data_IF_705070593298
#
_entry.id   IF_705070593298
#
_cell.length_a   1.000
_cell.length_b   1.000
_cell.length_c   1.000
_cell.angle_alpha   90.00
_cell.angle_beta   90.00
_cell.angle_gamma   90.00
#
_symmetry.space_group_name_H-M   'P 1'
#
loop_
_entity.id
_entity.type
_entity.pdbx_description
1 polymer ?
#
# COMPACT_ATOMS: atom_id res chain seq x y z
N UNK A 1 3.34 16.53 16.03
CA UNK A 1 3.20 15.81 13.92
C UNK A 1 3.43 17.56 13.26
N UNK A 2 2.89 18.65 13.38
CA UNK A 2 2.51 19.52 12.91
C UNK A 2 3.36 21.04 13.73
N UNK A 3 3.82 20.33 14.47
CA UNK A 3 4.81 21.44 15.42
C UNK A 3 6.13 21.53 14.38
N UNK A 4 6.01 22.98 14.47
CA UNK A 4 7.21 24.01 13.35
C UNK A 4 8.57 23.26 13.68
N UNK A 5 9.09 22.43 14.85
CA UNK A 5 10.06 22.21 15.04
C UNK A 5 10.14 20.93 14.79
N UNK A 6 9.22 19.89 14.59
CA UNK A 6 9.02 18.18 14.02
C UNK A 6 10.31 17.91 12.73
N UNK A 7 10.84 17.29 12.87
CA UNK A 7 11.46 16.63 11.25
C UNK A 7 10.51 16.30 10.34
N UNK A 8 9.13 15.82 11.20
CA UNK A 8 8.20 15.28 9.77
C UNK A 8 7.62 16.36 8.99
N UNK A 9 7.45 17.34 9.77
CA UNK A 9 6.56 18.32 9.52
C UNK A 9 7.75 19.40 8.26
N UNK A 10 8.64 19.08 8.81
CA UNK A 10 10.20 19.93 8.10
C UNK A 10 10.14 18.82 6.40
N UNK A 11 10.27 17.83 6.89
CA UNK A 11 10.58 16.90 5.47
C UNK A 11 9.45 16.65 4.37
N UNK A 12 8.26 16.90 4.99
CA UNK A 12 6.78 16.91 4.57
C UNK A 12 6.33 18.35 4.05
N UNK A 13 7.09 19.44 4.09
CA UNK A 13 7.11 20.69 3.75
C UNK A 13 7.98 20.57 2.48
N UNK A 14 9.08 19.67 2.23
CA UNK A 14 10.21 20.29 1.88
C UNK A 14 9.99 18.86 0.29
N UNK A 15 8.98 18.16 0.57
CA UNK A 15 8.75 17.59 -0.43
C UNK A 15 7.01 17.34 -0.97
N UNK A 16 6.32 18.65 -0.54
CA UNK A 16 4.67 19.28 -1.06
C UNK A 16 3.92 19.07 -1.71
N UNK A 17 4.98 19.76 -2.51
CA UNK A 17 4.94 19.84 -4.44
C UNK A 17 5.20 18.98 -5.42
N UNK A 18 6.19 18.18 -4.45
CA UNK A 18 6.47 16.69 -5.47
C UNK A 18 4.90 15.73 -5.06
N UNK A 19 4.91 15.53 -4.02
CA UNK A 19 3.23 14.75 -3.71
C UNK A 19 2.24 15.28 -4.64
N UNK A 20 2.08 16.35 -4.32
CA UNK A 20 0.47 16.82 -5.32
C UNK A 20 1.11 16.58 -7.01
N UNK A 21 2.18 16.55 -7.01
CA UNK A 21 2.17 16.06 -8.77
C UNK A 21 1.83 14.86 -8.68
N UNK A 22 2.56 14.07 -7.94
CA UNK A 22 2.85 12.80 -8.48
C UNK A 22 1.25 11.79 -8.23
N UNK A 23 0.59 12.25 -7.12
CA UNK A 23 -1.05 12.26 -6.62
C UNK A 23 -1.38 12.68 -8.00
N UNK A 24 -1.50 13.65 -8.59
CA UNK A 24 -2.47 14.05 -9.94
C UNK A 24 -1.99 13.05 -11.05
N UNK A 25 -0.58 12.81 -11.33
CA UNK A 25 -0.39 11.94 -12.21
C UNK A 25 -0.18 10.67 -12.35
N UNK A 26 -0.33 9.72 -10.88
CA UNK A 26 0.18 8.54 -11.19
C UNK A 26 -0.36 7.68 -10.52
N UNK A 27 -1.52 8.27 -9.50
CA UNK A 27 -2.26 7.75 -8.79
C UNK A 27 -3.41 6.68 -9.50
N UNK A 28 -3.80 6.86 -10.50
CA UNK A 28 -4.63 5.69 -11.62
C UNK A 28 -3.82 4.26 -11.75
N UNK A 29 -2.11 4.56 -12.21
CA UNK A 29 -1.95 3.22 -12.50
C UNK A 29 -1.56 2.61 -11.49
N UNK A 30 -1.14 2.90 -10.03
CA UNK A 30 -1.13 1.95 -8.87
C UNK A 30 -2.55 1.37 -8.39
N UNK A 31 -3.97 2.33 -9.16
CA UNK A 31 -5.57 1.65 -8.63
C UNK A 31 -5.73 1.17 -9.75
N UNK A 32 -5.18 0.94 -10.70
CA UNK A 32 -5.65 0.19 -11.99
C UNK A 32 -5.11 -0.99 -11.63
N UNK A 33 -3.66 -1.50 -11.60
CA UNK A 33 -2.82 -2.40 -11.17
C UNK A 33 -3.10 -3.03 -10.39
N UNK A 34 -3.94 -2.39 -8.93
CA UNK A 34 -3.93 -2.82 -7.61
C UNK A 34 -5.73 -4.33 -7.70
N UNK A 35 -6.81 -3.15 -8.46
CA UNK A 35 -7.65 -4.20 -8.99
C UNK A 35 -7.38 -5.72 -9.86
N UNK A 36 -6.55 -5.43 -10.79
CA UNK A 36 -6.32 -6.38 -11.46
C UNK A 36 -5.35 -7.53 -10.99
N UNK A 37 -4.42 -7.30 -9.92
CA UNK A 37 -3.39 -8.52 -9.73
C UNK A 37 -4.53 -9.15 -8.12
N UNK A 38 -5.16 -8.14 -7.75
CA UNK A 38 -6.29 -8.62 -6.45
C UNK A 38 -6.91 -10.01 -6.79
N UNK A 39 -7.59 -9.55 -7.68
CA UNK A 39 -8.81 -10.32 -8.58
C UNK A 39 -8.12 -11.48 -8.77
N UNK A 40 -7.18 -11.36 -10.09
CA UNK A 40 -6.21 -12.40 -10.54
C UNK A 40 -6.12 -13.60 -9.75
N UNK A 41 -5.65 -13.60 -8.69
CA UNK A 41 -4.90 -13.58 -7.45
C UNK A 41 -6.10 -14.48 -6.79
N UNK A 42 -7.09 -13.80 -6.42
CA UNK A 42 -8.48 -14.63 -5.24
C UNK A 42 -8.94 -15.44 -6.39
N UNK A 43 -9.05 -15.47 -7.92
CA UNK A 43 -9.77 -16.04 -9.00
C UNK A 43 -8.50 -17.47 -8.88
N UNK A 44 -7.54 -17.62 -9.16
CA UNK A 44 -6.55 -18.41 -8.54
C UNK A 44 -6.65 -19.26 -7.17
N UNK A 45 -6.79 -18.24 -6.08
CA UNK A 45 -6.73 -18.82 -5.17
C UNK A 45 -7.80 -19.77 -4.72
N UNK A 46 -8.90 -19.78 -4.83
CA UNK A 46 -10.09 -19.87 -5.10
C UNK A 46 -10.47 -21.42 -5.65
N UNK A 47 -9.74 -20.76 -7.19
CA UNK A 47 -10.11 -22.25 -8.48
C UNK A 47 -11.75 -21.97 -8.64
N UNK A 48 -12.28 -20.38 -8.54
CA UNK A 48 -13.50 -20.27 -8.33
C UNK A 48 -14.22 -19.53 -10.21
N UNK A 49 -15.34 -20.06 -10.35
CA UNK A 49 -16.03 -19.45 -11.07
C UNK A 49 -16.56 -18.00 -10.57
N UNK A 50 -16.77 -16.85 -11.78
CA UNK A 50 -16.96 -15.56 -11.47
C UNK A 50 -17.62 -15.25 -9.80
N UNK A 51 -18.68 -16.01 -9.58
CA UNK A 51 -19.49 -15.99 -8.72
C UNK A 51 -19.41 -15.55 -7.20
N UNK A 52 -18.32 -16.75 -6.72
CA UNK A 52 -17.81 -16.21 -5.73
C UNK A 52 -16.35 -15.45 -5.10
N UNK A 53 -16.29 -14.17 -5.53
CA UNK A 53 -15.22 -13.21 -5.17
C UNK A 53 -15.54 -12.76 -3.43
N UNK A 54 -14.75 -13.04 -2.76
CA UNK A 54 -15.05 -12.68 -1.50
C UNK A 54 -14.44 -10.51 -1.63
N UNK A 55 -15.38 -9.98 -1.45
CA UNK A 55 -15.64 -8.45 -1.75
C UNK A 55 -14.41 -7.87 -0.95
N UNK A 56 -14.61 -8.43 0.22
CA UNK A 56 -13.84 -7.63 1.53
C UNK A 56 -12.51 -7.83 1.15
N UNK A 57 -11.56 -9.07 1.04
CA UNK A 57 -10.54 -9.87 0.54
C UNK A 57 -10.43 -9.26 -0.66
N UNK A 58 -11.17 -9.03 -1.69
CA UNK A 58 -10.39 -7.92 -2.92
C UNK A 58 -9.95 -6.52 -2.64
N UNK A 59 -11.15 -5.51 -1.51
CA UNK A 59 -10.86 -4.41 -1.56
C UNK A 59 -9.56 -4.25 -0.37
N UNK A 60 -9.02 -5.29 0.03
CA UNK A 60 -8.30 -5.25 1.49
C UNK A 60 -6.98 -5.63 0.83
N UNK A 61 -6.90 -6.46 -0.31
CA UNK A 61 -5.64 -6.68 -1.42
C UNK A 61 -5.49 -5.64 -2.30
N UNK A 62 -6.33 -5.10 -3.10
CA UNK A 62 -6.02 -4.17 -3.88
C UNK A 62 -5.56 -2.64 -2.64
N UNK A 63 -6.05 -2.17 -1.64
CA UNK A 63 -5.70 -1.56 -0.76
C UNK A 63 -4.18 -0.87 -0.46
N UNK A 64 -3.42 -2.67 0.02
CA UNK A 64 -2.83 -3.09 0.46
C UNK A 64 -1.59 -2.73 -0.62
N UNK A 65 -1.54 -3.31 -1.82
CA UNK A 65 -1.22 -3.63 -3.22
C UNK A 65 -0.85 -1.91 -3.53
N UNK A 66 -2.29 -0.71 -3.41
CA UNK A 66 -2.34 0.53 -4.11
C UNK A 66 -0.95 1.72 -2.79
N UNK A 67 -1.51 1.37 -2.39
CA UNK A 67 -0.45 1.99 -1.05
C UNK A 67 1.14 1.61 -1.60
N UNK A 68 1.58 0.29 -1.24
CA UNK A 68 2.49 -0.54 -1.69
C UNK A 68 3.18 0.30 -2.67
N UNK A 69 2.69 0.09 -3.98
CA UNK A 69 2.74 0.62 -5.30
C UNK A 69 3.00 2.14 -5.13
N UNK A 70 1.96 2.97 -4.45
CA UNK A 70 2.19 4.18 -4.46
C UNK A 70 3.56 4.99 -3.81
N UNK A 71 3.71 3.78 -2.82
CA UNK A 71 4.85 4.42 -1.91
C UNK A 71 6.47 3.93 -2.79
N UNK A 72 6.01 2.90 -3.54
CA UNK A 72 7.49 2.82 -4.35
C UNK A 72 7.76 4.01 -5.80
N UNK A 73 6.05 4.66 -6.18
CA UNK A 73 6.01 5.63 -7.19
C UNK A 73 6.78 6.79 -6.37
N UNK A 74 6.51 7.11 -4.59
CA UNK A 74 7.20 8.17 -4.09
C UNK A 74 8.46 8.15 -4.58
N UNK A 75 9.21 6.97 -4.02
CA UNK A 75 11.09 6.94 -3.68
C UNK A 75 11.11 7.34 -5.39
N UNK A 76 10.59 6.82 -6.45
CA UNK A 76 11.51 6.72 -7.64
C UNK A 76 11.18 8.03 -7.87
N UNK A 77 10.21 8.98 -7.64
CA UNK A 77 9.87 10.25 -8.41
C UNK A 77 10.02 11.49 -7.56
N UNK A 78 9.85 11.26 -5.71
CA UNK A 78 10.31 12.23 -5.28
C UNK A 78 11.31 11.99 -4.18
N UNK A 79 12.09 10.42 -4.29
CA UNK A 79 13.32 10.42 -3.66
C UNK A 79 12.91 9.56 -2.17
N UNK A 80 13.74 9.70 -1.42
CA UNK A 80 14.02 8.00 -0.08
C UNK A 80 13.06 8.86 1.09
N UNK A 81 13.61 10.45 0.69
CA UNK A 81 12.87 11.57 2.15
C UNK A 81 11.53 11.35 1.96
N UNK A 82 10.88 11.61 0.98
CA UNK A 82 9.90 11.41 1.10
C UNK A 82 8.89 10.19 1.10
N UNK A 83 9.73 9.39 0.85
CA UNK A 83 9.18 7.74 0.97
C UNK A 83 9.10 7.57 2.71
N UNK A 84 9.89 7.89 3.19
CA UNK A 84 10.01 7.51 4.73
C UNK A 84 9.14 8.65 5.46
N UNK A 85 8.33 9.93 5.03
CA UNK A 85 8.02 10.93 5.40
C UNK A 85 6.48 10.37 5.13
N UNK A 86 6.10 9.46 4.27
CA UNK A 86 5.02 8.95 3.86
C UNK A 86 4.67 8.11 4.83
N UNK A 87 5.21 6.73 4.72
CA UNK A 87 5.71 6.15 5.73
C UNK A 87 5.70 6.07 7.20
N UNK A 88 6.00 6.78 7.41
CA UNK A 88 5.88 7.90 8.74
C UNK A 88 4.46 8.00 9.36
N UNK A 89 3.95 8.93 8.16
CA UNK A 89 2.41 9.24 7.92
C UNK A 89 1.49 8.05 8.10
N UNK A 90 1.94 7.15 7.39
CA UNK A 90 0.96 6.14 7.11
C UNK A 90 1.12 4.79 8.56
N UNK A 91 2.05 4.75 9.12
CA UNK A 91 2.10 4.64 10.36
C UNK A 91 1.49 4.80 10.94
N UNK A 92 1.13 6.25 11.64
CA UNK A 92 0.66 7.14 12.43
C UNK A 92 -0.76 7.03 12.09
N UNK A 93 -1.55 7.15 10.74
CA UNK A 93 -2.92 7.33 10.73
C UNK A 93 -3.63 5.80 10.44
N UNK A 94 -2.54 5.11 10.06
CA UNK A 94 -3.27 3.46 9.88
C UNK A 94 -4.49 2.74 10.88
N UNK A 95 -4.42 3.22 12.16
CA UNK A 95 -5.27 2.87 12.97
C UNK A 95 -6.73 3.69 12.97
N UNK A 96 -6.82 4.71 12.20
CA UNK A 96 -7.69 5.52 11.70
C UNK A 96 -8.65 5.77 10.43
N UNK A 97 -7.57 5.41 9.46
CA UNK A 97 -7.60 5.13 7.92
C UNK A 97 -8.14 3.84 7.24
N UNK A 98 -7.84 2.55 7.98
CA UNK A 98 -7.60 1.41 7.69
C UNK A 98 -7.98 -0.17 8.19
N UNK A 99 -9.02 0.35 9.37
CA UNK A 99 -9.97 -0.54 10.39
C UNK A 99 -11.11 -1.79 9.48
N UNK A 100 -11.05 -1.79 7.96
CA UNK A 100 -11.41 -2.57 7.30
C UNK A 100 -10.72 -3.98 6.37
N UNK A 101 -9.49 -3.07 6.58
CA UNK A 101 -8.88 -4.19 6.11
C UNK A 101 -8.01 -5.35 7.65
N UNK A 102 -9.31 -5.67 8.37
CA UNK A 102 -9.58 -6.64 9.09
C UNK A 102 -9.87 -7.96 9.40
N UNK A 103 -9.33 -8.83 8.33
CA UNK A 103 -9.84 -10.37 8.37
C UNK A 103 -8.81 -10.73 9.31
N UNK A 104 -9.24 -11.58 10.05
CA UNK A 104 -8.77 -12.34 10.93
C UNK A 104 -7.76 -13.19 10.26
N UNK A 105 -8.79 -13.99 9.12
CA UNK A 105 -7.26 -14.62 8.90
C UNK A 105 -6.32 -14.02 7.59
N UNK A 106 -5.89 -12.70 7.82
CA UNK A 106 -4.96 -11.86 6.74
C UNK A 106 -3.77 -11.97 6.25
N UNK A 107 -2.97 -12.37 7.52
CA UNK A 107 -1.91 -12.67 7.33
C UNK A 107 -1.39 -13.72 6.29
N UNK A 108 -2.13 -15.07 6.05
CA UNK A 108 -1.58 -15.88 5.07
C UNK A 108 -2.37 -15.95 4.08
N UNK A 109 -3.28 -15.28 4.09
CA UNK A 109 -3.76 -14.27 2.42
C UNK A 109 -2.92 -13.09 1.95
N UNK A 110 -2.53 -12.08 2.55
CA UNK A 110 -1.26 -11.08 2.29
C UNK A 110 -0.03 -11.93 1.76
N UNK A 111 0.38 -12.86 2.77
CA UNK A 111 1.63 -13.23 2.20
C UNK A 111 1.35 -14.11 0.97
N UNK A 112 0.50 -15.35 0.54
CA UNK A 112 0.09 -16.04 -0.31
C UNK A 112 0.02 -14.69 -1.67
N UNK A 113 -0.70 -13.72 -1.21
CA UNK A 113 -0.58 -12.70 -2.72
C UNK A 113 0.43 -12.01 -2.94
N UNK A 114 1.26 -11.46 -1.83
CA UNK A 114 2.62 -11.39 -1.58
C UNK A 114 3.36 -12.34 -2.85
N UNK A 115 3.29 -13.71 -2.45
CA UNK A 115 4.15 -14.36 -3.00
C UNK A 115 4.23 -14.65 -4.31
N UNK A 116 2.44 -14.53 -4.88
CA UNK A 116 2.03 -14.96 -6.16
C UNK A 116 2.47 -12.94 -6.67
N UNK A 117 2.76 -12.24 -6.15
CA UNK A 117 2.73 -10.75 -6.92
C UNK A 117 4.66 -10.87 -7.80
N UNK A 118 5.40 -12.24 -7.47
CA UNK A 118 6.49 -12.45 -7.50
C UNK A 118 7.62 -11.25 -7.82
N UNK A 119 7.55 -10.16 -6.59
CA UNK A 119 8.44 -9.22 -6.51
C UNK A 119 10.25 -9.31 -6.68
N UNK A 120 10.61 -8.66 -7.41
CA UNK A 120 12.20 -8.18 -7.23
C UNK A 120 12.75 -7.75 -5.91
N UNK A 121 13.56 -8.29 -4.96
CA UNK A 121 14.73 -8.05 -3.61
C UNK A 121 13.56 -6.73 -2.97
N UNK A 122 14.63 -5.64 -3.49
CA UNK A 122 14.04 -4.19 -3.09
C UNK A 122 12.78 -3.63 -2.89
N UNK A 123 11.94 -4.26 -3.95
CA UNK A 123 10.31 -3.76 -4.08
C UNK A 123 9.86 -4.69 -3.22
N UNK A 124 10.13 -6.36 -2.70
CA UNK A 124 9.86 -6.94 -1.91
C UNK A 124 9.42 -6.71 -0.49
N UNK A 125 10.88 -5.97 -0.42
CA UNK A 125 10.94 -5.49 0.94
C UNK A 125 10.22 -4.66 1.64
N UNK A 126 10.07 -3.49 0.26
CA UNK A 126 9.00 -2.73 0.59
C UNK A 126 7.54 -2.96 0.74
N UNK A 127 7.13 -3.30 -0.28
CA UNK A 127 5.48 -4.23 -0.22
C UNK A 127 5.41 -4.70 0.94
N UNK A 128 6.19 -5.76 1.60
CA UNK A 128 6.10 -6.69 2.76
C UNK A 128 6.02 -5.56 3.72
N UNK A 129 7.12 -5.13 4.47
CA UNK A 129 6.90 -3.37 4.76
C UNK A 129 5.89 -2.99 5.34
N UNK A 130 5.07 -2.57 4.04
CA UNK A 130 3.30 -2.15 3.81
C UNK A 130 2.83 -2.87 4.43
N UNK A 131 2.46 -4.32 3.36
CA UNK A 131 1.68 -5.21 4.26
C UNK A 131 1.50 -5.40 5.76
N UNK A 132 2.98 -5.22 6.14
CA UNK A 132 2.91 -5.23 7.85
C UNK A 132 2.14 -4.64 8.59
N UNK A 133 2.42 -3.00 8.26
CA UNK A 133 2.21 -1.76 8.65
C UNK A 133 0.94 -1.66 8.80
N UNK A 134 0.17 -2.64 8.14
CA UNK A 134 -1.43 -2.91 8.71
C UNK A 134 -1.99 -3.77 9.28
N UNK A 135 -0.74 -4.85 9.92
CA UNK A 135 -1.32 -5.98 10.91
C UNK A 135 -1.61 -5.19 12.32
N UNK A 136 -2.67 -5.74 12.95
CA UNK A 136 -3.39 -5.46 14.30
C UNK A 136 -2.17 -6.24 15.21
N UNK A 137 -1.85 -5.83 16.39
CA UNK A 137 -0.81 -5.71 17.71
C UNK A 137 -1.68 -6.77 18.36
#
# INVERSE_FOLDING_TARGET
>A
MCDKESTLRKDYLANVECFDRLVEERSDACRENSATYAEAFLRQRHNLKEENVDWEELDCLERVYGLACFTEQIEITCGEVARKTFLTILEKVKDAAFTECELEHSLSLKRSFFEYLELGGAKSELYWYVFETFRRR
#
